data_IF_151767455577
#
_entry.id   IF_151767455577
#
_cell.length_a   1.000
_cell.length_b   1.000
_cell.length_c   1.000
_cell.angle_alpha   90.00
_cell.angle_beta   90.00
_cell.angle_gamma   90.00
#
_symmetry.space_group_name_H-M   'P 1'
#
loop_
_entity.id
_entity.type
_entity.pdbx_description
1 polymer ?
#
# COMPACT_ATOMS: atom_id res chain seq x y z
N UNK A 1 11.48 -13.26 -10.36
CA UNK A 1 12.48 -12.76 -9.79
C UNK A 1 13.88 -13.15 -9.91
N UNK A 2 15.25 -12.89 -10.00
CA UNK A 2 16.32 -13.25 -10.19
C UNK A 2 17.56 -14.00 -9.32
N UNK A 3 16.57 -14.02 -8.05
CA UNK A 3 17.21 -14.99 -6.93
C UNK A 3 18.23 -14.32 -6.45
N UNK A 4 18.43 -12.99 -6.81
CA UNK A 4 19.68 -12.41 -5.74
C UNK A 4 18.90 -11.77 -4.38
N UNK A 5 19.51 -12.48 -3.41
CA UNK A 5 19.59 -11.72 -1.98
C UNK A 5 19.91 -10.76 -1.82
N UNK A 6 20.50 -9.44 -2.43
CA UNK A 6 20.71 -8.19 -2.47
C UNK A 6 19.69 -7.21 -2.56
N UNK A 7 18.98 -7.71 -3.64
CA UNK A 7 17.70 -6.95 -4.66
C UNK A 7 16.51 -7.20 -3.22
N UNK A 8 16.38 -8.19 -2.47
CA UNK A 8 15.16 -8.67 -1.52
C UNK A 8 15.79 -7.69 -0.08
N UNK A 9 16.97 -7.52 0.34
CA UNK A 9 17.53 -6.65 1.39
C UNK A 9 17.40 -5.05 0.95
N UNK A 10 17.49 -4.91 -0.54
CA UNK A 10 17.04 -3.57 -1.03
C UNK A 10 15.51 -3.30 -0.48
N UNK A 11 14.87 -3.88 -1.40
CA UNK A 11 13.35 -3.71 -1.35
C UNK A 11 13.49 -3.78 0.16
N UNK A 12 13.61 -4.61 1.23
CA UNK A 12 13.18 -4.34 2.14
C UNK A 12 13.87 -3.54 3.64
N UNK A 13 14.74 -3.08 2.98
CA UNK A 13 15.14 -1.41 3.55
C UNK A 13 14.28 -0.56 2.61
N UNK A 14 13.90 -0.29 1.81
CA UNK A 14 12.49 0.62 1.14
C UNK A 14 11.08 0.09 1.89
N UNK A 15 10.93 -0.98 1.88
CA UNK A 15 9.64 -1.43 2.94
C UNK A 15 9.60 -0.92 4.31
N UNK A 16 10.96 -0.54 5.01
CA UNK A 16 10.98 -0.38 6.09
C UNK A 16 11.42 1.38 6.40
N UNK A 17 11.81 2.00 5.34
CA UNK A 17 11.32 3.29 5.05
C UNK A 17 9.79 3.54 4.85
N UNK A 18 9.26 3.16 4.39
CA UNK A 18 7.96 3.31 3.55
C UNK A 18 7.03 2.55 4.77
N UNK A 19 7.54 1.80 5.87
CA UNK A 19 6.60 2.07 7.15
C UNK A 19 6.82 2.95 7.83
N UNK A 20 7.94 3.56 8.21
CA UNK A 20 8.22 4.82 9.20
C UNK A 20 7.57 5.98 8.56
N UNK A 21 7.34 6.25 7.10
CA UNK A 21 6.95 7.70 6.23
C UNK A 21 5.64 7.50 5.51
N UNK A 22 4.92 6.35 5.48
CA UNK A 22 4.48 5.89 4.57
C UNK A 22 2.67 5.99 4.25
N UNK A 23 2.25 6.10 5.89
CA UNK A 23 1.04 7.13 6.16
C UNK A 23 1.40 8.55 5.97
N UNK A 24 0.41 8.78 4.42
CA UNK A 24 0.64 10.57 4.13
C UNK A 24 -0.99 11.41 4.41
N UNK A 25 -0.16 12.50 4.48
CA UNK A 25 -1.16 13.39 5.35
C UNK A 25 -2.02 13.69 3.57
N UNK A 26 -1.40 13.38 2.82
CA UNK A 26 -1.62 13.65 1.40
C UNK A 26 -3.05 13.00 0.94
N UNK A 27 -3.44 11.67 1.53
CA UNK A 27 -4.45 11.53 0.88
C UNK A 27 -4.07 9.76 1.25
N UNK A 28 -5.56 8.68 1.07
CA UNK A 28 -5.65 7.34 1.05
C UNK A 28 -5.48 7.03 -0.54
N UNK A 29 -5.13 7.90 -1.48
CA UNK A 29 -5.26 6.95 -3.12
C UNK A 29 -4.24 5.61 -3.32
N UNK A 30 -4.25 5.15 -4.71
CA UNK A 30 -2.95 4.76 -5.15
C UNK A 30 -1.49 4.94 -5.88
N UNK A 31 -1.39 6.21 -6.18
CA UNK A 31 -0.79 6.79 -7.17
C UNK A 31 0.78 7.22 -5.70
N UNK A 32 -0.14 8.13 -4.76
CA UNK A 32 0.46 8.81 -4.13
C UNK A 32 -0.22 8.89 -2.55
N UNK A 33 -0.49 8.19 -2.82
CA UNK A 33 -1.19 7.90 -0.81
C UNK A 33 -1.30 6.51 -0.11
N UNK A 34 -1.73 6.78 1.17
CA UNK A 34 -1.41 5.74 1.82
C UNK A 34 -1.91 3.87 0.96
N UNK A 35 -2.91 3.58 0.53
CA UNK A 35 -3.19 2.53 0.13
C UNK A 35 -2.32 1.86 -1.17
N UNK A 36 -1.29 2.95 -1.68
CA UNK A 36 -0.48 2.72 -2.61
C UNK A 36 1.09 1.96 -1.85
N UNK A 37 1.02 2.64 -1.03
CA UNK A 37 2.46 2.62 -0.38
C UNK A 37 1.85 1.45 0.75
N UNK A 38 0.70 0.84 1.03
CA UNK A 38 0.49 -0.61 1.23
C UNK A 38 1.18 -1.70 0.01
N UNK A 39 0.44 -1.57 -0.56
CA UNK A 39 0.80 -2.29 -2.13
C UNK A 39 2.37 -2.76 -1.81
N UNK A 40 3.65 -2.09 -1.18
CA UNK A 40 4.72 -2.64 -1.32
C UNK A 40 5.01 -3.85 0.24
N UNK A 41 4.13 -3.73 1.25
CA UNK A 41 3.92 -4.53 2.14
C UNK A 41 3.29 -6.16 1.39
N UNK A 42 2.62 -5.87 0.86
CA UNK A 42 1.47 -7.08 0.22
C UNK A 42 3.15 -7.53 -1.17
N UNK A 43 3.60 -6.76 -1.66
CA UNK A 43 4.56 -7.42 -2.77
C UNK A 43 5.88 -8.12 -2.19
N UNK A 44 6.40 -7.58 -1.05
CA UNK A 44 6.93 -8.09 -0.22
C UNK A 44 6.46 -9.40 1.00
N UNK A 45 5.79 -9.36 1.12
CA UNK A 45 4.80 -10.14 1.72
C UNK A 45 4.78 -11.29 1.05
N UNK A 46 4.58 -11.19 -0.61
CA UNK A 46 4.39 -12.55 -1.48
C UNK A 46 5.70 -12.76 -1.63
N UNK A 47 6.99 -12.31 -1.99
CA UNK A 47 7.95 -12.57 -2.57
C UNK A 47 9.05 -13.24 -1.23
N UNK A 48 8.40 -12.70 0.30
CA UNK A 48 9.30 -12.91 1.06
C UNK A 48 8.78 -14.26 2.14
N UNK A 49 7.40 -13.98 2.31
CA UNK A 49 6.77 -15.25 2.93
C UNK A 49 6.70 -14.48 4.94
N UNK A 50 7.22 -13.57 4.76
CA UNK A 50 7.32 -12.64 6.47
C UNK A 50 6.15 -11.86 6.71
N UNK A 51 5.07 -12.51 7.36
CA UNK A 51 4.57 -12.39 8.04
C UNK A 51 4.13 -10.66 8.60
N UNK A 52 5.80 -10.16 9.30
CA UNK A 52 5.70 -9.05 9.34
C UNK A 52 5.48 -7.47 8.39
N UNK A 53 5.72 -8.28 7.03
CA UNK A 53 4.68 -7.57 5.94
C UNK A 53 3.27 -7.45 5.83
N UNK A 54 2.90 -8.90 5.88
CA UNK A 54 1.30 -8.75 5.58
C UNK A 54 0.75 -8.03 7.20
N UNK A 55 1.16 -7.67 8.10
CA UNK A 55 1.25 -7.11 9.35
C UNK A 55 1.04 -5.43 8.85
N UNK A 56 1.84 -5.39 8.31
CA UNK A 56 2.15 -3.85 8.07
C UNK A 56 1.01 -3.40 6.48
N UNK A 57 0.72 -4.21 6.15
CA UNK A 57 0.17 -4.25 4.60
C UNK A 57 -1.25 -3.93 5.64
N UNK A 58 -1.81 -4.39 6.63
CA UNK A 58 -3.56 -4.28 7.38
C UNK A 58 -2.94 -3.57 7.90
N UNK A 59 -1.88 -2.65 8.55
CA UNK A 59 -2.26 -1.35 9.34
C UNK A 59 -2.18 -0.48 8.55
N UNK A 60 -1.52 -0.39 7.39
CA UNK A 60 -2.04 0.93 6.27
C UNK A 60 -3.69 0.83 6.05
N UNK A 61 -4.03 -0.61 5.91
CA UNK A 61 -5.34 -0.91 5.73
C UNK A 61 -6.23 -0.26 6.63
N UNK A 62 -5.88 -0.37 7.89
CA UNK A 62 -6.88 0.17 9.50
C UNK A 62 -6.59 1.39 8.84
N UNK A 63 -5.85 2.35 8.56
CA UNK A 63 -5.71 3.84 8.59
C UNK A 63 -6.85 4.09 7.44
N UNK A 64 -6.59 3.28 6.28
CA UNK A 64 -7.53 3.60 5.35
C UNK A 64 -9.14 2.74 5.43
N UNK A 65 -9.34 2.54 6.68
CA UNK A 65 -10.49 1.87 7.20
C UNK A 65 -11.11 2.85 7.95
N UNK A 66 -10.25 4.41 8.29
CA UNK A 66 -10.92 5.14 9.01
C UNK A 66 -10.96 6.38 7.71
N UNK A 67 -11.11 6.50 6.36
CA UNK A 67 -10.98 6.90 5.37
C UNK A 67 -12.09 8.35 5.67
N UNK A 68 -11.38 9.56 5.40
CA UNK A 68 -12.39 10.96 5.59
C UNK A 68 -12.34 11.05 7.38
N UNK A 69 -11.48 10.40 8.31
CA UNK A 69 -11.91 10.54 9.66
C UNK A 69 -10.20 11.14 9.79
N UNK A 70 -8.98 11.18 9.49
CA UNK A 70 -8.10 11.83 9.67
C UNK A 70 -7.76 13.74 9.23
N UNK A 71 -8.62 14.33 9.21
CA UNK A 71 -9.07 15.69 8.93
C UNK A 71 -7.83 16.62 7.87
N UNK A 72 -7.88 15.27 6.80
CA UNK A 72 -6.45 15.52 5.61
C UNK A 72 -6.92 16.45 5.14
N UNK A 73 -5.68 17.39 4.91
CA UNK A 73 -5.84 19.13 4.40
C UNK A 73 -6.45 19.25 2.70
N UNK A 74 -6.48 18.29 1.94
CA UNK A 74 -6.94 18.49 0.57
C UNK A 74 -7.69 17.58 0.48
N UNK A 75 -9.13 17.48 -0.90
CA UNK A 75 -9.17 15.93 -1.26
C UNK A 75 -8.47 16.02 -2.63
N UNK A 76 -8.26 14.87 -3.09
CA UNK A 76 -8.03 14.14 -4.31
C UNK A 76 -8.44 15.27 -5.05
N UNK A 77 -8.22 15.83 -5.97
CA UNK A 77 -8.59 16.58 -7.37
C UNK A 77 -9.43 15.56 -8.14
N UNK A 78 -9.81 13.96 -8.39
CA UNK A 78 -10.70 12.77 -8.68
C UNK A 78 -10.97 12.40 -7.71
N UNK A 79 -11.60 12.49 -6.59
CA UNK A 79 -12.00 11.78 -5.34
C UNK A 79 -12.63 10.33 -5.20
N UNK A 80 -13.19 10.09 -6.84
CA UNK A 80 -13.78 8.57 -6.89
C UNK A 80 -12.74 8.03 -8.06
N UNK A 81 -12.17 8.66 -8.66
CA UNK A 81 -11.11 7.99 -9.59
C UNK A 81 -9.67 6.48 -8.91
N UNK A 82 -9.75 5.98 -9.80
CA UNK A 82 -8.47 4.13 -9.44
C UNK A 82 -7.29 4.95 -8.55
N UNK A 83 -6.67 6.25 -9.27
CA UNK A 83 -5.35 6.48 -8.87
C UNK A 83 -5.32 7.36 -7.81
N UNK A 84 -6.33 8.66 -7.68
CA UNK A 84 -6.10 9.88 -6.49
C UNK A 84 -7.43 9.04 -5.51
N UNK A 85 -8.20 8.96 -6.32
CA UNK A 85 -9.54 8.47 -5.10
C UNK A 85 -10.27 7.44 -4.57
N UNK A 86 -11.05 7.08 -4.13
CA UNK A 86 -11.61 6.00 -3.07
C UNK A 86 -11.88 4.64 -3.92
N UNK A 87 -11.51 5.05 -5.76
CA UNK A 87 -11.79 3.34 -6.02
C UNK A 87 -10.44 2.70 -5.82
N UNK A 88 -9.28 3.54 -6.50
CA UNK A 88 -7.89 2.95 -5.71
C UNK A 88 -8.03 2.49 -3.87
N UNK A 89 -8.21 3.04 -3.01
CA UNK A 89 -8.45 3.14 -1.91
C UNK A 89 -8.99 1.43 -1.57
N UNK A 90 -10.74 1.59 -2.40
CA UNK A 90 -11.44 0.18 -2.23
C UNK A 90 -10.41 -1.37 -2.63
N UNK A 91 -10.02 -0.42 -4.19
CA UNK A 91 -8.87 -1.83 -4.45
C UNK A 91 -7.80 -2.35 -3.82
N UNK A 92 -7.46 -2.00 -2.86
CA UNK A 92 -6.20 -2.01 -2.29
C UNK A 92 -6.88 -3.15 -1.24
N UNK A 93 -8.20 -2.56 -0.69
CA UNK A 93 -8.74 -2.95 0.47
C UNK A 93 -9.61 -4.75 0.00
N UNK A 94 -9.89 -4.96 -1.23
CA UNK A 94 -10.46 -5.75 -2.00
C UNK A 94 -9.14 -7.02 -2.23
N UNK A 95 -7.50 -5.72 -2.33
CA UNK A 95 -6.73 -7.55 -2.86
C UNK A 95 -5.91 -7.59 -1.21
N UNK A 96 -6.36 -7.12 -0.26
CA UNK A 96 -6.16 -7.76 1.22
C UNK A 96 -6.70 -8.64 1.29
N UNK A 97 -8.28 -9.43 0.74
CA UNK A 97 -8.38 -10.24 1.25
C UNK A 97 -7.82 -11.43 0.56
N UNK A 98 -6.88 -11.75 -0.19
CA UNK A 98 -6.03 -12.32 -0.79
C UNK A 98 -5.00 -12.28 -1.40
N UNK A 99 -3.77 -11.81 -0.22
CA UNK A 99 -2.84 -10.71 -0.18
C UNK A 99 -1.42 -11.80 -1.00
N UNK A 100 -1.33 -13.36 -1.12
CA UNK A 100 -0.72 -13.54 -2.21
C UNK A 100 -1.03 -13.68 -3.67
N UNK A 101 -2.25 -13.38 -3.63
CA UNK A 101 -2.70 -12.63 -5.08
C UNK A 101 -2.57 -11.14 -5.85
N UNK A 102 -2.80 -10.16 -4.43
CA UNK A 102 -2.79 -9.08 -4.38
C UNK A 102 -1.68 -8.20 -5.78
N UNK A 103 -2.04 -7.31 -6.43
CA UNK A 103 -0.98 -6.67 -7.38
C UNK A 103 -1.53 -5.11 -7.81
N UNK A 104 -0.48 -4.64 -7.47
CA UNK A 104 -0.61 -3.25 -8.32
C UNK A 104 -1.42 -3.19 -8.87
N UNK A 105 -2.85 -2.47 -9.16
CA UNK A 105 -3.58 -1.97 -10.66
C UNK A 105 -2.84 -1.75 -11.30
N UNK A 106 -3.03 -2.07 -12.75
CA UNK A 106 -2.04 -1.37 -14.05
C UNK A 106 -0.80 -1.54 -13.57
N UNK A 107 -0.28 -2.32 -13.05
CA UNK A 107 1.37 -2.11 -13.44
C UNK A 107 1.98 -3.31 -13.11
N UNK A 108 1.57 -4.13 -11.73
CA UNK A 108 2.34 -5.52 -11.48
C UNK A 108 1.10 -6.71 -12.24
#
# INVERSE_FOLDING_TARGET
>A
VTGNSSYIELASSAGDIIWERGILTKGYGICHGTAGNGYVFLDLYRVTNDTKWLHRALKFAEFCLNYGKHNLPKEPDCPYSLFEGLAGTIYYMVDILNPTHARFPAFE
#
